data_IF_042654858995
#
_entry.id   IF_042654858995
#
_cell.length_a   1.000
_cell.length_b   1.000
_cell.length_c   1.000
_cell.angle_alpha   90.00
_cell.angle_beta   90.00
_cell.angle_gamma   90.00
#
_symmetry.space_group_name_H-M   'P 1'
#
loop_
_entity.id
_entity.type
_entity.pdbx_description
1 polymer ?
#
# COMPACT_ATOMS: atom_id res chain seq x y z
N UNK A 1 77.27 47.42 -41.89
CA UNK A 1 77.22 47.65 -40.34
C UNK A 1 75.80 47.02 -39.60
N UNK A 2 75.76 46.20 -39.60
CA UNK A 2 74.60 44.86 -39.15
C UNK A 2 73.69 45.40 -38.40
N UNK A 3 71.97 44.83 -38.89
CA UNK A 3 71.35 44.91 -38.06
C UNK A 3 70.86 44.00 -37.45
N UNK A 4 70.56 43.74 -36.29
CA UNK A 4 70.25 42.80 -35.79
C UNK A 4 68.48 42.78 -35.66
N UNK A 5 67.44 41.67 -36.00
CA UNK A 5 65.99 41.69 -36.00
C UNK A 5 65.91 40.63 -35.04
N UNK A 6 65.23 41.26 -33.40
CA UNK A 6 64.90 40.04 -32.72
C UNK A 6 63.48 39.81 -33.47
N UNK A 7 63.14 38.67 -33.66
CA UNK A 7 61.89 38.00 -33.32
C UNK A 7 60.97 37.54 -32.35
N UNK A 8 60.06 38.64 -31.49
CA UNK A 8 59.52 37.71 -30.70
C UNK A 8 58.20 37.15 -31.04
N UNK A 9 58.44 35.92 -30.73
CA UNK A 9 57.33 34.56 -31.07
C UNK A 9 56.06 34.77 -29.94
N UNK A 10 55.05 35.21 -29.88
CA UNK A 10 53.79 35.14 -29.06
C UNK A 10 53.10 34.19 -29.07
N UNK A 11 53.63 32.98 -28.35
CA UNK A 11 52.80 31.91 -28.15
C UNK A 11 51.02 32.21 -27.43
N UNK A 12 50.54 32.41 -28.54
CA UNK A 12 49.18 32.21 -27.92
C UNK A 12 48.36 30.87 -27.48
N UNK A 13 48.81 30.76 -25.71
CA UNK A 13 47.80 29.48 -25.40
C UNK A 13 46.35 29.76 -25.39
N UNK A 14 45.62 28.96 -26.24
CA UNK A 14 44.50 28.78 -26.69
C UNK A 14 44.28 27.91 -25.58
N UNK A 15 43.51 27.88 -24.39
CA UNK A 15 42.48 27.27 -23.70
C UNK A 15 41.15 26.90 -23.38
N UNK A 16 41.49 25.81 -24.43
CA UNK A 16 40.25 24.86 -24.77
C UNK A 16 39.41 24.85 -23.81
N UNK A 17 38.79 25.73 -23.61
CA UNK A 17 37.28 25.60 -22.32
C UNK A 17 36.56 24.55 -22.56
N UNK A 18 36.52 23.13 -22.03
CA UNK A 18 35.65 22.20 -22.75
C UNK A 18 34.39 22.23 -22.20
N UNK A 19 33.39 22.18 -23.00
CA UNK A 19 32.14 23.17 -22.97
C UNK A 19 30.86 21.66 -22.47
N UNK A 20 31.77 20.73 -21.53
CA UNK A 20 30.96 19.92 -20.66
C UNK A 20 29.90 21.04 -19.71
N UNK A 21 29.19 21.96 -20.71
CA UNK A 21 28.29 22.64 -19.25
C UNK A 21 27.80 21.08 -18.24
N UNK A 22 28.12 21.80 -16.97
CA UNK A 22 27.77 20.93 -15.68
C UNK A 22 26.56 21.46 -15.89
N UNK A 23 25.79 20.01 -16.12
CA UNK A 23 24.37 19.99 -16.00
C UNK A 23 23.72 20.99 -14.16
N UNK A 24 23.19 21.74 -13.96
CA UNK A 24 22.93 22.35 -12.97
C UNK A 24 22.48 21.16 -11.78
N UNK A 25 23.61 21.53 -10.72
CA UNK A 25 23.40 20.63 -9.26
C UNK A 25 21.53 20.43 -9.29
N UNK A 26 20.99 19.52 -9.26
CA UNK A 26 19.90 19.02 -8.82
C UNK A 26 19.24 20.37 -7.63
N UNK A 27 18.25 20.99 -7.27
CA UNK A 27 17.72 21.68 -6.37
C UNK A 27 17.91 21.26 -5.28
N UNK A 28 18.84 21.44 -3.92
CA UNK A 28 18.35 21.11 -2.99
C UNK A 28 17.06 20.43 -2.51
N UNK A 29 17.00 19.65 -1.65
CA UNK A 29 15.61 18.41 -1.39
C UNK A 29 14.97 19.60 -0.24
N UNK A 30 13.41 19.59 -0.99
CA UNK A 30 12.36 20.48 0.05
C UNK A 30 12.86 20.08 1.97
N UNK A 31 12.95 20.65 2.53
CA UNK A 31 12.50 20.59 3.97
C UNK A 31 12.06 19.66 4.38
N UNK A 32 12.28 18.31 5.77
CA UNK A 32 11.56 17.77 5.73
C UNK A 32 10.05 17.84 6.44
N UNK A 33 10.28 19.19 7.10
CA UNK A 33 9.41 19.74 8.44
C UNK A 33 8.46 20.40 7.01
N UNK A 34 8.84 21.13 6.02
CA UNK A 34 8.13 21.43 5.31
C UNK A 34 6.90 20.24 3.95
N UNK A 35 7.68 19.48 3.87
CA UNK A 35 6.95 18.29 3.15
C UNK A 35 5.99 17.51 4.24
N UNK A 36 5.94 17.25 5.03
CA UNK A 36 5.26 16.26 6.31
C UNK A 36 3.86 17.61 6.46
N UNK A 37 4.36 18.57 6.94
CA UNK A 37 3.70 19.89 7.33
C UNK A 37 2.40 20.75 5.82
N UNK A 38 3.05 20.18 4.73
CA UNK A 38 2.63 20.29 3.25
C UNK A 38 1.84 19.52 3.20
N UNK A 39 1.87 17.68 3.46
CA UNK A 39 0.58 16.32 2.97
C UNK A 39 -0.10 16.77 4.40
N UNK A 40 0.01 17.12 5.85
CA UNK A 40 -0.91 17.05 6.46
C UNK A 40 -1.96 17.82 6.41
N UNK A 41 -1.48 19.10 5.67
CA UNK A 41 -2.47 20.54 5.17
C UNK A 41 -3.59 19.80 4.21
N UNK A 42 -2.86 18.93 3.03
CA UNK A 42 -3.43 18.65 1.68
C UNK A 42 -5.07 17.34 2.48
N UNK A 43 -4.51 16.49 3.63
CA UNK A 43 -5.46 16.21 3.91
C UNK A 43 -6.23 16.44 5.31
N UNK A 44 -6.06 17.51 5.86
CA UNK A 44 -6.54 17.46 7.55
C UNK A 44 -8.06 18.16 6.74
N UNK A 45 -8.70 17.39 7.89
CA UNK A 45 -10.28 17.55 7.95
C UNK A 45 -11.03 17.65 9.30
N UNK A 46 -11.55 18.17 9.50
CA UNK A 46 -12.33 18.64 11.00
C UNK A 46 -12.61 17.14 12.09
N UNK A 47 -11.52 17.20 13.16
CA UNK A 47 -11.83 15.37 13.63
C UNK A 47 -12.98 15.68 14.55
N UNK A 48 -14.16 14.18 13.66
CA UNK A 48 -15.44 14.48 14.43
C UNK A 48 -15.05 13.30 15.83
N UNK A 49 -15.79 13.44 16.78
CA UNK A 49 -15.73 12.32 17.73
C UNK A 49 -15.89 10.33 17.42
N UNK A 50 -15.29 9.88 17.36
CA UNK A 50 -14.77 8.57 17.42
C UNK A 50 -15.88 7.45 17.14
N UNK A 51 -16.76 7.36 18.16
CA UNK A 51 -18.27 7.00 18.39
C UNK A 51 -17.85 5.40 17.89
N UNK A 52 -17.08 4.72 18.87
CA UNK A 52 -16.39 3.26 18.22
C UNK A 52 -17.88 2.72 19.00
N UNK A 53 -18.21 1.34 17.13
CA UNK A 53 -19.38 0.97 17.25
C UNK A 53 -18.67 -0.66 17.21
N UNK A 54 -18.77 -1.53 18.83
CA UNK A 54 -18.58 -2.96 18.63
C UNK A 54 -20.09 -3.72 17.78
N UNK A 55 -19.64 -4.61 17.38
CA UNK A 55 -20.60 -5.16 16.44
C UNK A 55 -20.62 -7.04 17.22
N UNK A 56 -19.14 -7.35 16.92
CA UNK A 56 -19.24 -8.61 16.89
C UNK A 56 -17.79 -9.08 17.71
N UNK A 57 -17.89 -9.80 19.01
CA UNK A 57 -16.93 -10.07 19.54
C UNK A 57 -16.97 -11.63 19.64
N UNK A 58 -15.94 -12.61 19.48
CA UNK A 58 -15.85 -13.72 19.46
C UNK A 58 -14.36 -14.78 19.72
N UNK A 59 -14.68 -15.23 20.75
CA UNK A 59 -13.46 -16.08 20.40
C UNK A 59 -13.09 -16.88 18.83
N UNK A 60 -11.89 -16.67 18.17
CA UNK A 60 -11.77 -17.49 16.99
C UNK A 60 -11.23 -18.85 17.92
N UNK A 61 -11.16 -19.52 16.81
CA UNK A 61 -10.54 -20.85 16.81
C UNK A 61 -8.61 -20.48 16.93
N UNK A 62 -8.39 -21.31 18.17
CA UNK A 62 -6.86 -21.36 18.12
C UNK A 62 -6.23 -19.71 18.71
N UNK A 63 -6.34 -19.24 19.67
CA UNK A 63 -5.76 -18.21 20.92
C UNK A 63 -6.05 -17.02 20.48
N UNK A 64 -7.28 -16.75 19.56
CA UNK A 64 -7.14 -15.54 19.45
C UNK A 64 -8.40 -15.03 20.09
N UNK A 65 -8.82 -13.72 19.98
CA UNK A 65 -10.62 -13.12 20.26
C UNK A 65 -10.21 -11.68 18.91
N UNK A 66 -11.48 -12.34 18.71
CA UNK A 66 -11.94 -11.24 17.17
C UNK A 66 -12.77 -10.55 17.33
N UNK A 67 -12.83 -8.88 17.25
CA UNK A 67 -14.17 -8.13 17.50
C UNK A 67 -13.70 -7.57 15.84
N UNK A 68 -15.34 -7.33 15.94
CA UNK A 68 -15.82 -6.21 14.61
C UNK A 68 -16.11 -5.09 15.10
N UNK A 69 -15.48 -3.64 14.55
CA UNK A 69 -15.64 -2.49 15.22
C UNK A 69 -15.89 -1.52 13.79
N UNK A 70 -16.73 -0.84 13.90
CA UNK A 70 -16.61 0.48 13.05
C UNK A 70 -16.28 1.94 14.20
N UNK A 71 -16.03 2.78 13.57
CA UNK A 71 -15.49 3.95 14.43
C UNK A 71 -15.73 5.37 13.37
N UNK A 72 -16.08 6.22 13.94
CA UNK A 72 -16.06 7.70 12.77
C UNK A 72 -14.91 8.44 12.78
N UNK A 73 -14.66 8.69 11.22
CA UNK A 73 -13.62 9.47 10.96
C UNK A 73 -13.58 11.05 10.13
N UNK A 74 -15.16 11.39 9.50
CA UNK A 74 -15.38 12.40 9.20
C UNK A 74 -16.66 12.75 8.89
N UNK A 75 -17.04 14.21 9.33
CA UNK A 75 -18.47 14.18 8.60
C UNK A 75 -18.98 14.42 7.26
N UNK A 76 -20.12 13.68 6.80
CA UNK A 76 -20.71 14.04 5.75
C UNK A 76 -21.76 14.95 5.06
N UNK A 77 -21.77 15.95 4.23
CA UNK A 77 -22.88 16.79 3.99
C UNK A 77 -24.36 16.85 4.41
N UNK A 78 -24.64 15.50 4.82
CA UNK A 78 -26.13 15.15 5.06
C UNK A 78 -25.83 15.37 6.79
N UNK A 79 -24.77 15.24 7.49
CA UNK A 79 -25.04 15.46 8.76
C UNK A 79 -24.73 13.77 9.43
N UNK A 80 -24.50 13.14 8.48
CA UNK A 80 -23.83 11.44 8.77
C UNK A 80 -22.51 11.48 9.29
N UNK A 81 -22.28 10.26 9.54
CA UNK A 81 -20.15 9.88 9.46
C UNK A 81 -19.73 8.99 8.06
N UNK A 82 -19.04 9.46 7.58
CA UNK A 82 -18.42 8.37 7.23
C UNK A 82 -17.38 7.39 8.28
N UNK A 83 -17.83 5.89 8.38
CA UNK A 83 -17.13 5.71 9.38
C UNK A 83 -16.26 4.24 8.62
N UNK A 84 -15.29 3.92 9.34
CA UNK A 84 -13.85 2.87 9.23
C UNK A 84 -14.39 1.52 9.69
N UNK A 85 -14.98 0.19 8.97
CA UNK A 85 -15.40 -0.56 9.19
C UNK A 85 -13.60 -1.67 9.77
N UNK A 86 -13.49 -1.76 10.73
CA UNK A 86 -12.52 -2.44 11.34
C UNK A 86 -12.51 -4.23 11.57
N UNK A 87 -11.45 -5.21 11.51
CA UNK A 87 -11.45 -6.28 12.24
C UNK A 87 -10.19 -6.08 13.20
N UNK A 88 -10.20 -6.46 14.59
CA UNK A 88 -9.66 -6.02 15.24
C UNK A 88 -9.22 -8.04 16.13
N UNK A 89 -7.71 -8.35 15.73
CA UNK A 89 -7.71 -9.70 16.87
C UNK A 89 -6.63 -9.23 17.72
N UNK A 90 -7.10 -10.12 18.85
CA UNK A 90 -6.02 -9.79 20.10
C UNK A 90 -5.58 -11.44 20.54
N UNK A 91 -4.65 -11.34 21.54
CA UNK A 91 -4.54 -12.65 22.38
C UNK A 91 -5.24 -12.98 22.98
N UNK A 92 -6.19 -14.34 23.48
CA UNK A 92 -6.68 -14.60 24.30
C UNK A 92 -6.75 -14.82 25.64
N UNK A 93 -5.52 -14.65 26.00
CA UNK A 93 -4.75 -14.61 27.21
C UNK A 93 -4.83 -13.46 27.47
N UNK A 94 -4.79 -12.41 27.05
CA UNK A 94 -4.36 -10.63 27.77
C UNK A 94 -5.17 -11.02 28.89
N UNK A 95 -5.26 -10.23 30.17
CA UNK A 95 -4.86 -10.43 31.33
C UNK A 95 -5.89 -8.62 31.02
N UNK A 96 -7.02 -8.79 31.55
CA UNK A 96 -7.77 -7.21 32.24
C UNK A 96 -6.37 -6.37 32.85
N UNK A 97 -6.25 -5.46 31.85
CA UNK A 97 -5.20 -4.23 32.46
C UNK A 97 -4.13 -4.22 31.83
N UNK A 98 -3.85 -5.43 30.99
CA UNK A 98 -2.71 -5.08 30.41
C UNK A 98 -2.71 -4.31 29.27
N UNK A 99 -1.59 -4.15 28.99
CA UNK A 99 -1.51 -3.36 27.45
C UNK A 99 -0.20 -3.90 26.45
N UNK A 100 -1.15 -4.20 25.63
CA UNK A 100 -0.14 -4.36 23.99
C UNK A 100 0.25 -2.95 23.27
N UNK A 101 1.97 -3.58 22.89
CA UNK A 101 1.94 -2.80 21.17
C UNK A 101 0.60 -2.61 19.86
N UNK A 102 0.36 -2.52 19.71
CA UNK A 102 -0.87 -2.44 18.14
C UNK A 102 -0.17 -2.25 16.74
N UNK A 103 -0.58 -3.37 16.34
CA UNK A 103 -0.22 -3.41 14.74
C UNK A 103 -1.50 -2.65 13.48
N UNK A 104 -1.12 -1.93 12.92
CA UNK A 104 -2.18 -1.36 11.44
C UNK A 104 -2.06 -2.44 10.20
N UNK A 105 -3.06 -2.93 10.14
CA UNK A 105 -2.43 -3.93 8.78
C UNK A 105 -3.40 -3.26 7.57
N UNK A 106 -2.86 -2.93 6.46
CA UNK A 106 -3.85 -2.09 5.09
C UNK A 106 -3.47 -2.78 4.43
N UNK A 107 -4.86 -3.59 3.79
CA UNK A 107 -4.92 -4.35 2.36
C UNK A 107 -4.59 -4.10 1.01
N UNK A 108 -4.21 -4.37 0.35
CA UNK A 108 -4.50 -4.22 -1.12
C UNK A 108 -5.54 -3.81 -2.07
N UNK A 109 -5.24 -3.03 -3.33
CA UNK A 109 -6.09 -3.04 -4.34
C UNK A 109 -6.93 -4.13 -4.42
N UNK A 110 -8.25 -3.76 -4.27
CA UNK A 110 -9.55 -4.81 -4.41
C UNK A 110 -9.49 -5.92 -3.45
N UNK A 111 -8.64 -5.78 -2.23
CA UNK A 111 -8.83 -6.22 -1.05
C UNK A 111 -10.05 -5.89 0.09
N UNK A 112 -10.12 -6.45 1.19
CA UNK A 112 -10.69 -5.91 2.06
C UNK A 112 -10.43 -6.25 3.73
N UNK A 113 -10.73 -6.01 4.86
CA UNK A 113 -10.27 -6.28 6.03
C UNK A 113 -9.94 -7.77 6.70
N UNK A 114 -10.79 -8.78 6.21
CA UNK A 114 -11.08 -9.81 5.94
C UNK A 114 -9.80 -10.71 5.49
N UNK A 115 -9.29 -10.23 4.34
CA UNK A 115 -8.01 -10.49 3.50
C UNK A 115 -7.17 -10.49 4.61
N UNK A 116 -7.14 -9.94 5.37
CA UNK A 116 -6.13 -9.61 6.08
C UNK A 116 -5.78 -10.29 7.23
N UNK A 117 -6.56 -11.68 7.77
CA UNK A 117 -6.82 -12.02 8.52
C UNK A 117 -5.25 -13.32 9.17
N UNK A 118 -4.61 -13.59 7.96
CA UNK A 118 -3.32 -14.14 8.17
C UNK A 118 -2.39 -12.93 8.60
N UNK A 119 -2.34 -12.18 8.59
CA UNK A 119 -1.32 -10.82 9.20
C UNK A 119 -1.71 -10.70 10.96
N UNK A 120 -3.06 -10.56 10.42
CA UNK A 120 -3.50 -10.10 12.25
C UNK A 120 -3.30 -11.40 13.10
N UNK A 121 -4.03 -12.61 12.58
CA UNK A 121 -3.82 -13.80 13.61
C UNK A 121 -2.51 -14.13 13.65
N UNK A 122 -1.53 -13.82 13.12
CA UNK A 122 0.32 -14.21 13.43
C UNK A 122 0.70 -13.28 14.17
N UNK A 123 0.65 -11.86 14.35
CA UNK A 123 0.49 -10.59 15.23
C UNK A 123 -0.06 -10.83 16.48
N UNK A 124 -1.09 -11.15 16.53
CA UNK A 124 -2.00 -11.94 18.03
C UNK A 124 -1.12 -12.93 18.29
N UNK A 125 -1.03 -13.98 17.85
CA UNK A 125 -0.04 -14.58 18.48
C UNK A 125 1.26 -14.35 19.02
N UNK A 126 1.59 -13.26 18.80
CA UNK A 126 2.91 -12.59 19.15
C UNK A 126 2.86 -11.41 20.36
N UNK A 127 1.72 -11.44 20.96
CA UNK A 127 1.26 -10.33 21.39
C UNK A 127 1.31 -9.30 21.48
N UNK A 128 0.41 -9.03 19.85
CA UNK A 128 0.18 -7.38 19.37
C UNK A 128 -1.63 -7.63 19.37
N UNK A 129 -2.05 -5.72 19.92
CA UNK A 129 -3.76 -6.10 18.79
C UNK A 129 -3.14 -5.73 17.63
N UNK A 130 -3.64 -6.43 16.73
CA UNK A 130 -3.86 -6.58 15.35
C UNK A 130 -5.03 -5.86 14.72
N UNK A 131 -4.99 -4.81 14.20
CA UNK A 131 -6.41 -4.11 13.57
C UNK A 131 -6.14 -4.27 11.70
N UNK A 132 -6.77 -4.69 11.08
CA UNK A 132 -7.21 -4.51 9.78
C UNK A 132 -8.97 -3.51 9.72
N UNK A 133 -8.18 -2.40 8.86
CA UNK A 133 -9.25 -1.50 8.50
C UNK A 133 -9.53 -1.59 6.41
N UNK A 134 -11.16 -1.89 6.38
CA UNK A 134 -11.65 -1.43 5.12
C UNK A 134 -11.09 0.05 4.66
N UNK A 135 -10.43 0.01 3.44
CA UNK A 135 -9.73 1.45 2.92
C UNK A 135 -10.83 1.75 2.37
N UNK A 136 -10.85 3.22 1.91
CA UNK A 136 -12.19 3.88 1.02
C UNK A 136 -12.14 3.12 0.25
N UNK A 137 -13.42 2.97 -0.28
CA UNK A 137 -14.46 1.90 -1.50
C UNK A 137 -13.66 0.62 -2.04
N UNK A 138 -13.82 0.54 -0.59
CA UNK A 138 -13.54 -1.40 -0.27
C UNK A 138 -14.09 -2.09 0.39
N UNK A 139 -13.81 -3.29 0.61
CA UNK A 139 -14.82 -3.91 1.51
C UNK A 139 -16.39 -3.63 2.37
N UNK A 140 -16.49 -3.50 3.22
CA UNK A 140 -18.07 -3.18 3.53
C UNK A 140 -18.52 -1.46 3.18
N UNK A 141 -17.44 -0.45 2.60
CA UNK A 141 -17.05 0.80 1.90
C UNK A 141 -17.75 0.08 0.37
N UNK A 142 -17.52 -0.19 -0.03
CA UNK A 142 -18.06 -0.55 -1.33
C UNK A 142 -19.61 -0.79 -1.87
N UNK A 143 -20.40 -0.91 -0.87
CA UNK A 143 -21.65 -0.58 -1.14
C UNK A 143 -22.13 -1.88 -2.20
N UNK A 144 -22.05 -3.25 -1.77
CA UNK A 144 -22.31 -4.62 -2.67
C UNK A 144 -21.50 -4.65 -3.80
N UNK A 145 -20.39 -3.56 -4.15
CA UNK A 145 -19.71 -4.03 -5.73
C UNK A 145 -18.42 -4.55 -5.13
N UNK A 146 -18.29 -5.50 -6.44
CA UNK A 146 -17.21 -6.56 -5.73
C UNK A 146 -15.87 -5.91 -6.31
N UNK A 147 -15.13 -6.24 -6.22
CA UNK A 147 -13.48 -6.40 -6.48
C UNK A 147 -13.16 -4.50 -6.30
N UNK A 148 -12.89 -3.84 -7.49
CA UNK A 148 -11.99 -2.49 -7.50
C UNK A 148 -13.02 -2.02 -8.33
N UNK A 149 -14.09 -2.42 -8.63
CA UNK A 149 -15.96 -1.38 -8.99
C UNK A 149 -15.66 -0.07 -8.33
N UNK A 150 -16.06 -0.08 -7.16
CA UNK A 150 -16.10 1.19 -6.16
C UNK A 150 -15.25 2.17 -6.57
N UNK A 151 -13.87 1.47 -6.20
CA UNK A 151 -12.47 2.30 -6.29
C UNK A 151 -12.54 3.37 -7.28
N UNK A 152 -12.74 2.70 -8.49
CA UNK A 152 -12.53 3.46 -9.83
C UNK A 152 -13.22 4.59 -10.45
N UNK A 153 -14.52 4.06 -9.84
CA UNK A 153 -15.90 4.81 -9.40
C UNK A 153 -15.50 6.27 -9.25
N UNK A 154 -14.84 5.95 -7.91
CA UNK A 154 -14.76 7.15 -6.81
C UNK A 154 -13.31 7.69 -7.49
N UNK A 155 -12.32 7.22 -8.38
CA UNK A 155 -11.62 8.13 -8.63
C UNK A 155 -11.76 8.53 -9.96
N UNK A 156 -12.82 7.96 -10.85
CA UNK A 156 -13.51 8.57 -11.98
C UNK A 156 -14.17 9.83 -11.32
N UNK A 157 -15.05 9.75 -10.67
CA UNK A 157 -15.41 11.43 -10.08
C UNK A 157 -14.64 12.18 -9.37
N UNK A 158 -13.42 11.94 -8.68
CA UNK A 158 -12.37 12.90 -8.56
C UNK A 158 -11.60 13.16 -9.85
N UNK A 159 -11.72 12.54 -10.56
CA UNK A 159 -10.90 13.12 -12.09
C UNK A 159 -12.02 14.15 -12.42
N UNK A 160 -13.25 13.92 -12.55
CA UNK A 160 -14.14 14.61 -13.17
C UNK A 160 -14.55 15.84 -11.76
N UNK A 161 -14.22 16.07 -11.13
CA UNK A 161 -14.53 16.98 -10.27
C UNK A 161 -14.11 18.70 -11.08
N UNK A 162 -14.82 19.81 -11.18
CA UNK A 162 -14.50 20.55 -11.13
C UNK A 162 -13.71 22.25 -10.58
N UNK A 163 -13.03 22.53 -11.44
CA UNK A 163 -12.44 23.80 -10.77
C UNK A 163 -13.15 24.67 -9.72
N UNK A 164 -12.52 24.26 -8.20
CA UNK A 164 -13.37 25.44 -7.28
C UNK A 164 -13.75 24.81 -6.65
N UNK A 165 -14.73 23.14 -7.27
CA UNK A 165 -15.20 22.26 -6.05
C UNK A 165 -14.09 21.38 -5.47
N UNK A 166 -14.51 21.13 -4.34
CA UNK A 166 -13.81 20.12 -3.14
C UNK A 166 -13.07 19.00 -4.04
N UNK A 167 -11.91 18.84 -3.85
CA UNK A 167 -11.05 17.81 -4.60
C UNK A 167 -10.64 16.41 -3.56
N UNK A 168 -11.47 15.65 -3.75
CA UNK A 168 -11.19 14.56 -3.01
C UNK A 168 -10.03 13.59 -3.56
N UNK A 169 -9.46 12.97 -2.52
CA UNK A 169 -8.41 12.30 -2.98
C UNK A 169 -8.72 10.77 -2.81
N UNK A 170 -8.84 9.87 -3.28
CA UNK A 170 -9.65 8.38 -3.42
C UNK A 170 -8.63 7.37 -3.69
N UNK A 171 -7.38 7.53 -4.44
CA UNK A 171 -6.52 7.00 -4.98
C UNK A 171 -5.03 7.14 -3.38
N UNK A 172 -5.31 6.61 -2.56
CA UNK A 172 -4.55 6.43 -1.36
C UNK A 172 -4.63 7.46 -0.54
N UNK A 173 -4.48 8.94 -1.01
CA UNK A 173 -4.45 9.64 0.19
C UNK A 173 -5.26 10.09 1.28
N UNK A 174 -6.83 9.67 1.02
CA UNK A 174 -7.72 9.18 1.84
C UNK A 174 -7.81 8.32 2.83
N UNK A 175 -6.90 7.18 2.62
CA UNK A 175 -7.27 5.91 3.34
C UNK A 175 -6.12 6.44 4.20
N UNK A 176 -4.52 7.43 3.58
CA UNK A 176 -3.81 7.71 4.90
C UNK A 176 -4.67 8.48 6.43
N UNK A 177 -5.80 9.25 5.59
CA UNK A 177 -6.52 10.25 6.85
C UNK A 177 -7.16 9.10 7.85
N UNK A 178 -8.00 7.97 7.36
CA UNK A 178 -8.50 6.88 7.73
C UNK A 178 -7.28 6.43 8.70
N UNK A 179 -6.24 5.83 8.46
CA UNK A 179 -5.55 5.29 9.12
C UNK A 179 -4.94 6.50 10.36
N UNK A 180 -4.87 7.38 10.58
CA UNK A 180 -4.60 8.08 11.11
C UNK A 180 -5.50 8.36 12.46
N UNK A 181 -7.09 8.66 11.91
CA UNK A 181 -8.24 7.84 12.38
C UNK A 181 -7.97 6.22 13.42
N UNK A 182 -7.54 5.93 12.57
CA UNK A 182 -7.27 4.47 13.00
C UNK A 182 -6.46 4.18 14.63
N UNK A 183 -5.47 5.11 14.45
CA UNK A 183 -4.28 5.41 15.99
C UNK A 183 -4.83 6.11 16.38
N UNK A 184 -6.10 7.50 16.23
CA UNK A 184 -6.88 7.94 17.62
C UNK A 184 -7.68 6.36 17.89
N UNK A 185 -8.17 5.97 16.84
CA UNK A 185 -8.90 4.38 17.70
C UNK A 185 -8.20 3.80 18.77
N UNK A 186 -6.98 3.37 18.53
CA UNK A 186 -6.37 2.41 18.79
C UNK A 186 -5.60 3.18 20.64
N UNK A 187 -5.83 4.78 20.11
CA UNK A 187 -5.49 5.43 21.84
C UNK A 187 -6.57 5.46 22.88
N UNK A 188 -7.46 5.19 22.19
CA UNK A 188 -8.46 4.86 23.23
C UNK A 188 -8.91 3.80 23.54
N UNK A 189 -8.33 2.72 23.05
CA UNK A 189 -8.42 1.52 23.55
C UNK A 189 -7.62 1.03 24.87
N UNK A 190 -8.32 0.54 26.77
CA UNK A 190 -7.76 0.24 27.31
C UNK A 190 -6.55 -0.64 27.28
N UNK A 191 -7.13 -2.05 25.91
CA UNK A 191 -5.70 -2.72 26.13
C UNK A 191 -4.70 -2.46 24.98
N UNK A 192 -4.46 -1.48 25.11
CA UNK A 192 -3.83 -0.38 23.85
C UNK A 192 -2.28 0.05 24.17
N UNK A 193 -1.23 -0.29 24.10
CA UNK A 193 0.30 1.00 24.49
C UNK A 193 0.23 1.70 23.29
N UNK A 194 -0.41 3.12 23.54
CA UNK A 194 -0.27 3.82 22.56
C UNK A 194 1.24 4.58 22.15
N UNK A 195 2.45 4.17 23.20
CA UNK A 195 3.57 4.32 22.27
C UNK A 195 4.37 3.28 21.65
N UNK A 196 3.80 2.38 21.34
CA UNK A 196 4.21 1.40 20.77
C UNK A 196 3.19 0.64 19.44
N UNK A 197 2.63 1.72 18.47
CA UNK A 197 1.56 1.44 17.37
C UNK A 197 3.12 1.21 15.97
N UNK A 198 2.62 0.28 15.53
CA UNK A 198 3.49 -0.36 13.93
C UNK A 198 2.42 -0.16 12.79
N UNK A 199 2.86 0.02 11.83
CA UNK A 199 2.20 -0.31 10.21
C UNK A 199 2.63 -1.06 9.57
N UNK A 200 1.64 -2.01 9.19
CA UNK A 200 2.01 -2.52 7.43
C UNK A 200 0.98 -2.34 6.47
N UNK A 201 1.51 -2.54 5.12
CA UNK A 201 0.70 -2.68 4.70
C UNK A 201 0.94 -3.50 3.61
N UNK A 202 0.07 -3.94 2.28
CA UNK A 202 0.54 -4.78 1.13
C UNK A 202 0.10 -3.83 -0.37
N UNK A 203 1.51 -3.68 -1.43
CA UNK A 203 0.47 -3.38 -2.23
C UNK A 203 -0.10 -1.52 -2.40
N UNK A 204 -0.63 -1.37 -2.44
CA UNK A 204 -1.70 -0.13 -1.78
C UNK A 204 -1.27 0.07 -0.32
N UNK A 205 -1.71 -0.72 -0.17
CA UNK A 205 -1.67 -0.70 1.73
C UNK A 205 -0.63 -0.19 1.95
N UNK A 206 0.85 -0.89 1.41
CA UNK A 206 2.31 -0.39 1.56
C UNK A 206 2.34 0.83 0.86
N UNK A 207 1.83 1.60 -0.19
CA UNK A 207 1.62 3.11 -0.47
C UNK A 207 0.94 3.71 0.72
N UNK A 208 -0.12 3.63 1.10
CA UNK A 208 -0.56 4.00 1.95
C UNK A 208 0.08 4.16 3.79
N UNK A 209 0.84 2.86 3.52
CA UNK A 209 1.55 2.66 4.96
C UNK A 209 3.49 4.02 5.41
N UNK A 210 3.77 3.98 4.20
CA UNK A 210 4.91 5.19 3.53
C UNK A 210 4.34 6.29 3.28
N UNK A 211 2.96 6.86 3.25
CA UNK A 211 2.61 8.06 3.43
C UNK A 211 1.76 8.75 4.32
N UNK A 212 1.34 7.50 5.38
CA UNK A 212 0.68 8.15 6.35
C UNK A 212 1.74 7.96 7.74
N UNK A 213 2.62 6.46 7.86
CA UNK A 213 3.60 6.95 8.77
C UNK A 213 4.87 7.79 8.35
N UNK A 214 5.28 8.30 7.56
CA UNK A 214 5.74 9.53 7.05
C UNK A 214 5.65 10.78 7.99
N UNK A 215 4.21 11.09 7.68
CA UNK A 215 3.91 12.17 9.05
C UNK A 215 3.38 12.02 10.19
N UNK A 216 2.99 10.82 10.27
CA UNK A 216 2.36 10.88 11.65
C UNK A 216 3.52 9.94 13.03
N UNK A 217 3.95 10.86 13.68
CA UNK A 217 5.11 10.13 14.57
C UNK A 217 4.65 9.48 15.31
N UNK A 218 3.52 8.82 15.86
CA UNK A 218 2.54 7.74 16.69
C UNK A 218 3.07 6.29 15.98
N UNK A 219 3.32 6.24 14.56
CA UNK A 219 3.90 5.14 14.01
C UNK A 219 5.27 4.80 14.33
N UNK A 220 5.67 4.02 15.09
CA UNK A 220 7.09 3.90 15.95
C UNK A 220 7.65 2.99 15.15
N UNK A 221 7.02 1.62 13.97
CA UNK A 221 7.74 1.21 13.01
C UNK A 221 6.39 1.09 11.60
N UNK A 222 7.67 1.05 10.68
CA UNK A 222 6.83 0.60 9.52
C UNK A 222 7.31 -0.18 8.84
N UNK A 223 5.96 -0.87 7.78
CA UNK A 223 6.84 -1.85 7.18
C UNK A 223 5.42 -2.21 6.01
N UNK A 224 6.23 -0.90 4.87
CA UNK A 224 5.79 -1.34 3.28
C UNK A 224 6.08 -2.42 2.71
N UNK A 225 5.01 -3.35 2.06
CA UNK A 225 5.61 -4.58 1.44
C UNK A 225 5.00 -4.50 -0.19
N UNK A 226 5.86 -4.37 -1.25
CA UNK A 226 5.74 -4.55 -2.29
C UNK A 226 4.68 -2.86 -3.06
N UNK A 227 5.60 -1.90 -2.47
CA UNK A 227 4.62 -0.79 -2.66
C UNK A 227 5.43 0.54 -2.78
N UNK A 228 7.05 -0.03 -2.59
CA UNK A 228 7.81 1.07 -2.67
C UNK A 228 8.63 1.38 -3.96
N UNK A 229 8.29 2.52 -4.67
CA UNK A 229 9.00 3.33 -5.95
C UNK A 229 9.18 4.40 -6.21
N UNK A 230 9.80 4.62 -7.35
CA UNK A 230 9.67 6.44 -7.28
C UNK A 230 8.40 6.31 -8.35
N UNK A 231 7.19 7.34 -8.13
CA UNK A 231 6.47 7.96 -9.22
C UNK A 231 7.21 8.48 -10.32
N UNK A 232 7.45 9.22 -10.29
CA UNK A 232 8.53 10.12 -10.89
C UNK A 232 9.45 9.36 -12.09
N UNK A 233 9.96 9.04 -11.48
CA UNK A 233 10.82 7.72 -12.23
C UNK A 233 10.45 6.61 -13.07
N UNK A 234 9.03 6.09 -12.68
CA UNK A 234 8.11 5.07 -13.37
C UNK A 234 7.63 6.01 -14.56
N UNK A 235 7.05 6.98 -14.43
CA UNK A 235 6.45 8.22 -15.80
C UNK A 235 7.35 8.48 -16.60
N UNK A 236 9.08 8.79 -16.04
CA UNK A 236 9.84 9.52 -16.68
C UNK A 236 10.60 8.22 -17.42
N UNK A 237 11.07 6.87 -17.03
CA UNK A 237 11.48 5.87 -17.85
C UNK A 237 10.08 5.14 -18.24
N UNK A 238 8.54 5.30 -18.98
CA UNK A 238 7.57 4.52 -19.24
C UNK A 238 7.29 3.22 -18.54
N UNK A 239 7.67 3.21 -17.20
CA UNK A 239 7.30 1.86 -16.25
C UNK A 239 5.83 1.99 -15.33
N UNK A 240 4.78 3.04 -16.14
CA UNK A 240 3.82 3.30 -14.94
C UNK A 240 2.71 1.85 -15.37
N UNK A 241 3.05 1.06 -16.47
CA UNK A 241 1.70 0.54 -16.46
C UNK A 241 1.17 -0.76 -15.74
N UNK A 242 1.71 -1.60 -15.04
CA UNK A 242 2.15 -2.14 -13.85
C UNK A 242 1.01 -1.56 -12.84
N UNK A 243 1.18 -0.21 -12.49
CA UNK A 243 0.58 0.72 -11.39
C UNK A 243 -0.89 0.86 -12.45
N UNK A 244 -0.71 1.50 -13.34
CA UNK A 244 -2.46 1.54 -13.93
C UNK A 244 -3.15 0.73 -14.06
N UNK A 245 -2.86 -0.44 -14.69
CA UNK A 245 -3.61 -1.44 -14.66
C UNK A 245 -4.04 -2.20 -13.15
N UNK A 246 -3.27 -1.40 -12.08
CA UNK A 246 -4.17 -1.70 -10.92
C UNK A 246 -6.10 -1.06 -10.28
N UNK A 247 -6.17 -0.20 -11.62
CA UNK A 247 -7.10 0.66 -11.63
C UNK A 247 -7.36 1.26 -13.00
N UNK A 248 -7.65 0.18 -13.83
CA UNK A 248 -7.94 0.19 -15.61
C UNK A 248 -8.88 1.06 -15.94
N UNK A 249 -9.62 0.98 -15.13
CA UNK A 249 -11.36 0.93 -15.58
C UNK A 249 -11.09 2.65 -15.43
N UNK A 250 -10.67 3.19 -14.19
CA UNK A 250 -10.05 4.59 -14.22
C UNK A 250 -9.11 5.18 -15.09
N UNK A 251 -8.14 4.47 -15.64
CA UNK A 251 -7.51 5.11 -16.61
C UNK A 251 -7.81 5.39 -17.96
N UNK A 252 -8.36 4.22 -18.32
CA UNK A 252 -9.75 4.45 -19.25
C UNK A 252 -10.54 4.92 -19.83
N UNK A 253 -11.19 5.79 -18.67
CA UNK A 253 -12.12 6.45 -18.45
C UNK A 253 -11.59 8.16 -18.58
N UNK A 254 -10.42 8.25 -17.90
CA UNK A 254 -9.78 9.23 -18.42
C UNK A 254 -8.96 9.48 -19.70
N UNK A 255 -8.29 8.71 -20.12
CA UNK A 255 -8.51 8.79 -21.87
C UNK A 255 -9.66 8.75 -23.13
N UNK A 256 -10.54 8.75 -22.10
CA UNK A 256 -11.48 8.92 -23.23
C UNK A 256 -11.84 10.76 -22.94
N UNK A 257 -11.92 10.78 -21.65
CA UNK A 257 -12.36 12.13 -21.18
C UNK A 257 -11.34 13.24 -22.01
N UNK A 258 -9.87 12.57 -22.06
CA UNK A 258 -8.64 13.33 -22.59
C UNK A 258 -8.86 13.49 -24.67
N UNK A 259 -9.90 12.49 -25.26
CA UNK A 259 -9.69 12.25 -26.55
C UNK A 259 -8.36 11.15 -26.61
N UNK A 260 -7.97 10.51 -25.66
CA UNK A 260 -7.07 9.34 -26.32
C UNK A 260 -7.66 8.22 -26.98
N UNK A 261 -6.77 7.21 -28.00
CA UNK A 261 -7.53 6.32 -28.05
C UNK A 261 -7.01 4.90 -27.24
N UNK A 262 -6.18 5.28 -26.39
CA UNK A 262 -5.78 4.31 -25.51
C UNK A 262 -5.21 4.84 -24.22
N UNK A 263 -4.59 4.00 -22.96
CA UNK A 263 -4.09 4.58 -21.76
C UNK A 263 -2.60 4.90 -22.17
N UNK A 264 -2.02 6.05 -21.89
CA UNK A 264 -0.43 6.19 -21.75
C UNK A 264 -0.22 6.92 -21.10
N UNK A 265 1.10 7.55 -21.42
CA UNK A 265 1.72 8.43 -20.36
C UNK A 265 1.27 9.83 -19.87
N UNK A 266 0.71 10.32 -20.71
CA UNK A 266 0.14 11.71 -20.79
C UNK A 266 -1.25 11.72 -19.87
N UNK A 267 -1.91 10.51 -20.02
CA UNK A 267 -3.20 10.13 -18.80
C UNK A 267 -2.85 9.59 -17.60
N UNK A 268 -2.00 8.83 -17.85
CA UNK A 268 -1.10 8.74 -16.32
C UNK A 268 -1.21 9.72 -15.37
N UNK A 269 -0.12 10.54 -15.88
CA UNK A 269 0.48 11.68 -15.26
C UNK A 269 -0.89 12.68 -15.37
N UNK A 270 -1.61 13.10 -15.99
CA UNK A 270 -2.51 13.81 -15.70
C UNK A 270 -3.89 13.35 -14.71
N UNK A 271 -4.32 12.05 -14.49
CA UNK A 271 -5.06 11.47 -13.94
C UNK A 271 -4.10 11.52 -12.26
N UNK A 272 -2.90 11.23 -12.12
CA UNK A 272 -2.12 10.97 -10.97
C UNK A 272 -1.86 12.61 -10.53
N UNK A 273 -1.06 13.38 -11.25
CA UNK A 273 -1.38 14.81 -11.04
C UNK A 273 -2.56 15.90 -10.42
N UNK A 274 -3.47 15.18 -10.78
CA UNK A 274 -4.57 15.78 -10.13
C UNK A 274 -5.23 15.04 -8.66
N UNK A 275 -5.36 13.41 -9.26
CA UNK A 275 -6.01 12.41 -7.88
C UNK A 275 -5.57 12.44 -6.43
N UNK A 276 -3.86 12.18 -6.98
CA UNK A 276 -2.69 12.37 -5.54
C UNK A 276 -1.71 13.64 -6.39
N UNK A 277 -2.13 14.66 -5.48
CA UNK A 277 -1.67 15.31 -5.86
C UNK A 277 0.02 15.73 -5.36
N UNK A 278 1.08 16.20 -5.67
CA UNK A 278 2.58 16.30 -5.05
C UNK A 278 3.08 15.08 -5.51
N UNK A 279 2.58 13.79 -5.56
CA UNK A 279 2.63 12.34 -5.90
C UNK A 279 4.37 12.28 -7.05
N UNK A 280 4.26 12.95 -7.78
CA UNK A 280 5.73 12.97 -8.04
C UNK A 280 6.62 14.13 -8.15
N UNK A 281 6.99 14.78 -7.23
CA UNK A 281 7.62 15.48 -6.56
C UNK A 281 7.43 15.43 -4.99
N UNK A 282 7.37 16.65 -4.23
CA UNK A 282 7.01 16.49 -2.60
C UNK A 282 6.63 15.20 -1.55
N UNK A 283 5.70 14.78 -2.38
CA UNK A 283 5.04 13.38 -2.07
C UNK A 283 5.40 11.84 -2.65
N UNK A 284 6.74 11.87 -3.16
CA UNK A 284 7.03 10.93 -3.87
C UNK A 284 7.60 10.19 -3.07
N UNK A 285 7.57 9.07 -3.25
CA UNK A 285 9.01 7.60 -2.23
C UNK A 285 10.28 8.31 -1.98
N UNK A 286 10.91 8.75 -2.47
CA UNK A 286 11.99 8.93 -2.36
C UNK A 286 12.44 10.33 -1.24
N UNK A 287 11.02 11.05 -1.45
CA UNK A 287 10.98 12.17 -0.18
C UNK A 287 10.56 12.03 1.20
N UNK A 288 9.15 10.96 0.99
CA UNK A 288 8.55 10.82 2.17
C UNK A 288 9.41 9.69 3.01
N UNK A 289 10.09 8.53 2.49
CA UNK A 289 10.75 7.34 3.02
C UNK A 289 11.81 8.45 3.94
N UNK A 290 12.29 9.30 3.13
CA UNK A 290 13.38 9.96 3.99
C UNK A 290 12.72 10.79 5.55
N UNK A 291 11.61 11.21 5.62
CA UNK A 291 10.87 11.60 7.05
C UNK A 291 10.84 10.71 7.84
N UNK A 292 10.54 9.47 7.47
CA UNK A 292 10.95 8.04 8.43
C UNK A 292 12.43 7.88 9.03
N UNK A 293 13.63 8.56 9.28
CA UNK A 293 14.78 8.23 9.14
C UNK A 293 14.79 8.76 10.84
N UNK A 294 15.44 8.02 11.31
CA UNK A 294 15.05 7.43 12.94
C UNK A 294 14.16 6.26 13.25
N UNK A 295 13.43 6.27 12.67
CA UNK A 295 12.30 5.16 13.08
C UNK A 295 12.54 4.08 12.18
N UNK A 296 12.25 2.91 13.32
CA UNK A 296 12.31 1.26 12.42
C UNK A 296 12.01 1.53 11.07
N UNK A 297 12.06 1.02 10.20
CA UNK A 297 11.82 0.91 8.39
C UNK A 297 12.11 -0.31 7.82
N UNK A 298 10.98 -1.14 7.49
CA UNK A 298 11.06 -2.20 6.57
C UNK A 298 10.89 -2.76 5.40
N UNK A 299 11.36 -2.11 4.30
CA UNK A 299 11.42 -2.60 2.87
C UNK A 299 11.04 -3.47 2.44
N UNK A 300 9.63 -4.36 1.94
CA UNK A 300 10.17 -5.38 1.01
C UNK A 300 9.15 -5.37 -0.17
N UNK A 301 10.18 -5.67 -1.15
CA UNK A 301 9.72 -5.32 -2.32
C UNK A 301 10.15 -6.80 -3.08
N UNK A 302 9.46 -7.43 -4.34
CA UNK A 302 9.91 -8.08 -5.80
C UNK A 302 11.09 -7.55 -6.32
N UNK A 303 11.84 -7.98 -6.88
CA UNK A 303 12.94 -7.80 -8.03
C UNK A 303 12.18 -7.54 -9.29
N UNK A 304 11.07 -8.58 -9.68
CA UNK A 304 10.16 -8.50 -11.15
C UNK A 304 9.09 -7.92 -10.81
N UNK A 305 8.82 -7.23 -9.53
CA UNK A 305 7.14 -6.33 -9.25
C UNK A 305 7.31 -5.18 -10.66
N UNK A 306 6.01 -5.45 -11.56
CA UNK A 306 5.61 -4.51 -12.49
C UNK A 306 5.44 -3.17 -12.19
N UNK A 307 4.62 -3.74 -11.16
CA UNK A 307 3.57 -2.38 -10.13
C UNK A 307 4.54 -1.89 -9.31
N UNK A 308 5.99 -2.19 -9.22
CA UNK A 308 6.92 -1.61 -7.81
C UNK A 308 8.53 -1.36 -8.79
N UNK A 309 8.63 -1.49 -10.22
CA UNK A 309 10.17 -1.43 -10.93
C UNK A 309 11.35 -0.96 -9.96
N UNK A 310 12.27 -2.21 -9.91
CA UNK A 310 13.33 -2.28 -8.71
C UNK A 310 13.74 -1.23 -9.00
N UNK A 311 14.12 -0.38 -10.65
CA UNK A 311 14.98 0.86 -10.47
C UNK A 311 14.80 2.15 -9.98
N UNK A 312 12.64 2.22 -9.90
CA UNK A 312 12.51 3.37 -9.31
C UNK A 312 12.35 2.89 -7.88
N UNK A 313 12.31 2.07 -7.30
CA UNK A 313 12.34 1.47 -5.77
C UNK A 313 14.00 1.79 -5.29
N UNK A 314 14.72 1.58 -6.48
CA UNK A 314 15.92 1.92 -5.54
C UNK A 314 16.26 3.59 -6.00
N UNK A 315 15.82 4.14 -6.20
CA UNK A 315 15.94 5.50 -6.37
C UNK A 315 15.12 5.86 -4.76
N UNK A 316 14.01 5.58 -4.48
CA UNK A 316 13.47 5.76 -3.31
C UNK A 316 13.94 5.01 -2.12
N UNK A 317 14.74 3.79 -1.86
CA UNK A 317 15.82 3.46 -1.11
C UNK A 317 17.16 3.97 -0.97
N UNK A 318 17.75 4.29 -2.06
CA UNK A 318 18.31 5.63 -1.60
C UNK A 318 18.72 6.84 -1.09
N UNK A 319 17.62 7.42 -1.20
CA UNK A 319 16.59 8.32 -0.57
C UNK A 319 16.80 8.05 1.03
N UNK A 320 16.06 7.08 1.47
CA UNK A 320 15.86 6.64 2.49
C UNK A 320 16.97 6.39 3.29
N UNK A 321 18.18 5.64 2.67
CA UNK A 321 19.46 5.16 3.57
C UNK A 321 20.00 6.23 3.49
N UNK A 322 20.65 7.71 3.16
CA UNK A 322 21.12 8.77 2.74
C UNK A 322 20.68 9.53 4.22
N UNK A 323 19.43 9.38 4.00
CA UNK A 323 18.33 10.24 5.56
C UNK A 323 18.47 9.47 6.66
N UNK A 324 18.68 8.08 6.65
CA UNK A 324 19.14 7.50 7.84
C UNK A 324 20.52 7.30 8.29
N UNK A 325 21.17 7.27 7.12
CA UNK A 325 23.10 7.57 7.35
C UNK A 325 23.02 8.80 8.32
N UNK A 326 22.37 9.94 7.54
CA UNK A 326 22.70 11.25 8.68
C UNK A 326 22.40 11.59 9.89
N UNK A 327 21.15 10.55 10.05
CA UNK A 327 19.84 10.54 11.30
C UNK A 327 20.98 9.86 12.27
N UNK A 328 22.22 9.08 11.99
CA UNK A 328 23.14 7.62 12.75
C UNK A 328 22.01 6.50 13.25
N UNK A 329 21.26 6.17 12.29
CA UNK A 329 20.14 5.18 12.19
C UNK A 329 20.05 4.02 11.28
N UNK A 330 21.40 3.67 10.71
CA UNK A 330 21.37 2.86 9.95
C UNK A 330 21.11 1.47 10.27
N UNK A 331 21.14 1.24 11.45
CA UNK A 331 20.29 -0.25 12.11
C UNK A 331 18.99 -0.29 12.06
N UNK A 332 18.00 1.05 11.70
CA UNK A 332 16.51 1.13 11.89
C UNK A 332 16.21 1.34 10.59
N UNK A 333 17.01 0.75 9.52
CA UNK A 333 16.66 0.60 8.07
C UNK A 333 17.38 -0.55 7.32
N UNK A 334 15.70 -1.80 6.98
CA UNK A 334 15.99 -2.86 6.40
C UNK A 334 15.46 -2.46 5.26
N UNK A 335 16.06 -3.38 3.99
CA UNK A 335 15.62 -3.71 2.94
C UNK A 335 15.94 -4.98 2.60
N UNK A 336 14.65 -5.42 2.18
CA UNK A 336 14.64 -7.18 1.43
C UNK A 336 13.88 -7.48 -0.21
N UNK A 337 14.76 -7.35 -0.70
CA UNK A 337 14.03 -7.68 -2.66
C UNK A 337 14.37 -8.76 -2.77
N UNK A 338 13.51 -9.85 -2.98
CA UNK A 338 12.74 -11.23 -3.16
C UNK A 338 13.26 -11.22 -4.58
N UNK A 339 14.72 -11.89 -4.81
CA UNK A 339 14.87 -11.96 -5.87
C UNK A 339 14.35 -12.72 -7.28
N UNK A 340 13.22 -12.80 -8.19
CA UNK A 340 13.48 -13.26 -9.71
C UNK A 340 11.84 -12.94 -8.81
N UNK A 341 11.22 -12.63 -8.20
CA UNK A 341 9.93 -12.60 -7.90
C UNK A 341 9.42 -11.14 -7.96
N UNK A 342 8.24 -11.37 -8.68
CA UNK A 342 7.18 -10.54 -9.07
C UNK A 342 6.00 -9.70 -8.25
N UNK A 343 4.93 -9.24 -8.33
CA UNK A 343 4.57 -8.33 -7.14
C UNK A 343 3.36 -9.74 -6.11
N UNK A 344 4.55 -10.42 -5.53
CA UNK A 344 3.80 -10.87 -4.70
C UNK A 344 4.98 -10.82 -3.01
N UNK A 345 4.07 -11.47 -1.96
CA UNK A 345 5.11 -11.55 -0.58
C UNK A 345 5.81 -12.73 -0.71
N UNK A 346 6.64 -12.97 -0.40
CA UNK A 346 7.46 -14.54 0.11
C UNK A 346 7.46 -14.86 1.25
N UNK A 347 7.20 -16.20 1.89
CA UNK A 347 7.67 -16.76 3.24
C UNK A 347 8.45 -15.96 3.92
N UNK A 348 9.54 -15.83 3.82
CA UNK A 348 10.52 -14.99 4.31
C UNK A 348 10.62 -13.73 4.46
N UNK A 349 10.12 -13.22 3.97
CA UNK A 349 9.46 -11.97 3.72
C UNK A 349 8.27 -11.15 4.92
N UNK A 350 7.77 -12.34 4.72
CA UNK A 350 6.11 -11.95 5.41
C UNK A 350 6.65 -12.47 7.15
N UNK A 351 8.22 -13.38 7.69
CA UNK A 351 8.61 -13.71 8.90
C UNK A 351 9.72 -12.87 8.70
N UNK A 352 10.15 -12.06 8.25
CA UNK A 352 11.25 -10.93 8.40
C UNK A 352 9.75 -9.59 9.26
N UNK A 353 9.04 -9.41 8.27
CA UNK A 353 7.98 -8.16 8.90
C UNK A 353 7.52 -8.75 10.14
N UNK A 354 7.29 -9.57 10.50
CA UNK A 354 6.64 -10.22 12.21
C UNK A 354 7.67 -10.34 12.79
N UNK A 355 9.03 -10.43 12.55
CA UNK A 355 10.33 -10.26 13.91
C UNK A 355 10.88 -9.00 13.55
N UNK A 356 10.62 -7.99 12.59
CA UNK A 356 10.83 -6.70 12.88
C UNK A 356 9.77 -6.36 14.01
N UNK A 357 8.91 -6.20 13.57
CA UNK A 357 7.59 -5.83 14.69
C UNK A 357 8.05 -6.11 16.56
N UNK A 358 8.23 -7.35 16.43
CA UNK A 358 8.70 -8.24 17.75
C UNK A 358 9.88 -7.72 18.34
N UNK A 359 11.44 -7.47 17.51
CA UNK A 359 12.57 -6.66 17.98
C UNK A 359 12.05 -4.82 18.18
N UNK A 360 11.40 -4.28 17.68
CA UNK A 360 11.28 -3.16 17.98
C UNK A 360 10.40 -2.56 18.60
N UNK A 361 8.67 -3.20 18.75
CA UNK A 361 7.76 -2.78 19.47
C UNK A 361 7.67 -3.50 20.80
N UNK A 362 8.44 -4.52 20.93
CA UNK A 362 8.51 -5.75 21.86
C UNK A 362 7.61 -6.31 22.12
N UNK A 363 6.75 -7.02 22.39
CA UNK A 363 5.20 -7.70 22.67
C UNK A 363 5.88 -8.26 23.86
N UNK A 364 4.72 -8.29 24.85
CA UNK A 364 5.49 -9.33 26.12
C UNK A 364 4.94 -11.18 25.65
N UNK A 365 6.15 -11.80 25.94
CA UNK A 365 5.83 -13.02 24.89
C UNK A 365 4.41 -13.68 25.50
N UNK A 366 4.07 -14.68 24.51
CA UNK A 366 2.87 -15.28 24.92
C UNK A 366 3.25 -16.54 25.84
N UNK A 367 2.48 -17.00 26.76
CA UNK A 367 2.53 -18.05 28.05
C UNK A 367 2.74 -19.50 27.10
N UNK A 368 3.81 -20.10 27.87
CA UNK A 368 4.71 -21.48 26.76
C UNK A 368 3.36 -22.22 26.44
N UNK A 369 2.15 -22.51 27.07
CA UNK A 369 1.12 -23.21 26.32
C UNK A 369 0.98 -22.55 24.79
N UNK A 370 1.20 -21.15 24.85
CA UNK A 370 0.25 -20.42 23.41
C UNK A 370 1.46 -20.72 22.27
N UNK A 371 3.10 -20.83 22.51
CA UNK A 371 4.09 -20.90 21.46
C UNK A 371 3.92 -22.00 21.08
N UNK A 372 3.05 -23.04 21.61
CA UNK A 372 3.25 -24.36 20.47
C UNK A 372 2.70 -23.98 18.90
N UNK A 373 1.46 -22.79 18.58
CA UNK A 373 0.59 -22.68 17.83
C UNK A 373 1.69 -22.32 16.62
N UNK A 374 2.17 -21.32 17.24
CA UNK A 374 3.73 -20.62 15.98
C UNK A 374 4.19 -21.75 15.40
N UNK A 375 5.18 -22.81 15.79
CA UNK A 375 5.83 -24.04 15.95
C UNK A 375 5.36 -24.90 14.51
N UNK A 376 3.58 -24.83 14.77
CA UNK A 376 3.39 -25.88 13.60
C UNK A 376 2.87 -25.14 12.49
N UNK A 377 2.58 -23.83 12.65
CA UNK A 377 2.10 -22.83 11.32
C UNK A 377 3.47 -22.94 10.36
N UNK A 378 4.73 -22.76 11.00
CA UNK A 378 5.98 -22.53 10.46
C UNK A 378 6.22 -23.99 9.90
N UNK A 379 5.83 -25.21 9.90
CA UNK A 379 6.10 -26.42 9.56
C UNK A 379 5.01 -27.00 8.93
N UNK A 380 4.00 -26.11 8.48
CA UNK A 380 2.94 -26.65 7.91
C UNK A 380 3.05 -25.67 6.31
N UNK A 381 3.57 -24.59 6.09
CA UNK A 381 4.03 -23.89 5.56
C UNK A 381 5.21 -24.52 4.45
N UNK A 382 6.32 -24.97 4.89
CA UNK A 382 6.99 -25.57 4.59
C UNK A 382 6.55 -27.26 3.89
N UNK A 383 5.74 -27.62 4.28
CA UNK A 383 4.83 -28.89 3.58
C UNK A 383 3.68 -28.65 2.20
N UNK A 384 3.88 -27.22 1.83
CA UNK A 384 2.82 -27.06 0.80
C UNK A 384 3.58 -26.81 -0.46
N UNK A 385 4.68 -27.84 -0.72
CA UNK A 385 5.37 -28.25 -2.22
C UNK A 385 4.33 -27.75 -3.17
N UNK A 386 4.26 -27.89 -4.17
CA UNK A 386 3.26 -27.85 -5.18
C UNK A 386 2.67 -29.19 -5.30
N UNK A 387 1.70 -29.66 -4.80
CA UNK A 387 0.55 -31.21 -5.01
C UNK A 387 0.57 -31.32 -6.55
N UNK A 388 1.51 -32.44 -7.00
CA UNK A 388 1.02 -32.91 -8.13
C UNK A 388 -0.71 -33.36 -7.78
N UNK A 389 -0.88 -32.43 -9.31
CA UNK A 389 -2.47 -32.97 -9.73
C UNK A 389 -2.96 -34.23 -9.67
N UNK A 390 -3.17 -34.59 -8.63
CA UNK A 390 -3.97 -36.36 -8.92
C UNK A 390 -4.84 -35.97 -10.20
N UNK A 391 -4.77 -36.27 -11.00
CA UNK A 391 -5.98 -36.62 -12.09
C UNK A 391 -6.75 -37.02 -11.69
N UNK A 392 -8.20 -36.62 -11.89
CA UNK A 392 -9.57 -36.52 -11.14
C UNK A 392 -9.67 -37.60 -12.64
N UNK A 393 -10.38 -39.47 -11.73
CA UNK A 393 -10.65 -39.90 -13.02
C UNK A 393 -12.21 -39.80 -13.80
N UNK A 394 -11.78 -39.86 -15.05
CA UNK A 394 -12.97 -39.14 -16.25
C UNK A 394 -14.27 -39.89 -15.57
N UNK A 395 -14.87 -39.28 -16.36
CA UNK A 395 -16.68 -39.83 -16.25
C UNK A 395 -16.58 -41.23 -17.22
N UNK A 396 -17.22 -42.27 -17.20
CA UNK A 396 -17.20 -43.42 -18.09
C UNK A 396 -17.43 -43.19 -19.20
N UNK A 397 -17.38 -43.58 -20.16
CA UNK A 397 -17.88 -44.13 -21.61
C UNK A 397 -19.15 -44.88 -21.77
N UNK A 398 -20.36 -44.00 -22.48
CA UNK A 398 -21.07 -44.42 -22.63
C UNK A 398 -20.99 -45.46 -24.08
N UNK A 399 -21.29 -46.77 -23.68
CA UNK A 399 -21.49 -47.70 -24.83
C UNK A 399 -22.51 -47.74 -25.49
N UNK A 400 -22.18 -47.83 -27.01
CA UNK A 400 -22.90 -47.90 -28.18
C UNK A 400 -24.36 -49.09 -28.56
N UNK A 401 -25.12 -48.32 -28.49
CA UNK A 401 -26.05 -49.30 -28.83
C UNK A 401 -27.61 -48.54 -29.49
N UNK A 402 -27.73 -48.93 -30.66
CA UNK A 402 -29.00 -48.61 -32.24
C UNK A 402 -29.61 -47.96 -31.41
N UNK A 403 -30.03 -46.47 -32.81
CA UNK A 403 -31.04 -46.84 -34.12
C UNK A 403 -32.51 -46.27 -33.24
N UNK A 404 -33.23 -45.48 -33.98
CA UNK A 404 -34.28 -44.85 -34.69
C UNK A 404 -34.61 -43.50 -34.39
N UNK A 405 -34.94 -43.15 -35.44
CA UNK A 405 -35.45 -41.55 -35.92
C UNK A 405 -37.26 -41.82 -36.10
N UNK A 406 -38.16 -41.38 -36.64
CA UNK A 406 -38.28 -39.76 -36.62
C UNK A 406 -39.23 -39.18 -35.70
N UNK A 407 -39.30 -38.02 -36.67
CA UNK A 407 -40.19 -36.71 -36.20
C UNK A 407 -41.88 -36.74 -36.32
N UNK A 408 -42.94 -36.18 -36.46
CA UNK A 408 -42.50 -34.45 -36.33
C UNK A 408 -43.63 -33.27 -35.39
N UNK A 409 -42.76 -32.22 -35.52
CA UNK A 409 -44.14 -31.18 -35.91
C UNK A 409 -45.02 -30.77 -34.99
N UNK A 410 -45.57 -29.60 -34.20
CA UNK A 410 -46.59 -28.87 -34.26
C UNK A 410 -45.52 -27.73 -33.28
N UNK A 411 -45.43 -26.41 -33.85
CA UNK A 411 -46.67 -25.17 -34.56
C UNK A 411 -47.22 -24.36 -33.10
N UNK A 412 -46.67 -23.17 -33.05
CA UNK A 412 -47.25 -21.64 -33.21
C UNK A 412 -48.28 -21.89 -32.08
N UNK A 413 -48.35 -20.66 -31.46
CA UNK A 413 -48.59 -18.76 -31.40
C UNK A 413 -48.44 -18.76 -30.17
N UNK A 414 -49.09 -17.36 -30.17
CA UNK A 414 -48.55 -16.07 -29.46
C UNK A 414 -49.30 -15.37 -28.19
N UNK A 415 -48.50 -14.59 -27.74
CA UNK A 415 -49.33 -13.07 -26.53
C UNK A 415 -50.68 -13.10 -26.23
N UNK A 416 -51.01 -12.71 -25.26
CA UNK A 416 -51.34 -11.15 -25.73
C UNK A 416 -50.77 -10.39 -24.44
N UNK A 417 -50.23 -8.98 -24.38
CA UNK A 417 -50.51 -7.61 -23.79
C UNK A 417 -51.52 -7.25 -22.73
N UNK A 418 -51.46 -7.03 -21.44
CA UNK A 418 -51.42 -5.76 -20.69
C UNK A 418 -50.63 -5.16 -19.99
#
# INVERSE_FOLDING_TARGET
>A
LKKICFLALMALLLVATDPRAQSPAPPAPTPAADVKAAFLRLLDRPRVPLDPRSHEVKAANRGVISERVDFAVEARPDGSFERVPALVLRPDWAKPGERFPAVIVLHGTGGRKEGSWPWLEQLAHRGFIAIAIDGRYHGDRAWNRIGTRAYNEAIIRAWRVKPGEPQPHPFYFDTCWDAWRTIDYLQTRPDVDPERIGMIGISKGGIETWLAAAVDDRVKVAVPVIAVQSFRWSIDHDRWQGRANTIKEAHAAVASDMGEPEVNRAVCQALWAKVIPGIFDQFDAPNMLRLLAGRPLLILNGELDPNCPIEGAEVAIASARAAYHVAGADDRLKVMIAKGVGHAVTPEQHTAALDWFVAWLKPAPPPSGAARFLHFQTLAAHRSGPGRRRARPGPPRPTSGAVASPSPEAAVEPAPTR
#
